data_IF_256547531790
#
_entry.id   IF_256547531790
#
_cell.length_a   1.000
_cell.length_b   1.000
_cell.length_c   1.000
_cell.angle_alpha   90.00
_cell.angle_beta   90.00
_cell.angle_gamma   90.00
#
_symmetry.space_group_name_H-M   'P 1'
#
loop_
_entity.id
_entity.type
_entity.pdbx_description
1 polymer ?
#
# COMPACT_ATOMS: atom_id res chain seq x y z
N UNK A 1 -14.27 -12.33 13.97
CA UNK A 1 -14.68 -12.04 15.13
C UNK A 1 -15.61 -12.80 15.85
N UNK A 2 -16.89 -12.91 14.81
CA UNK A 2 -17.74 -13.92 15.25
C UNK A 2 -17.52 -15.06 15.26
N UNK A 3 -16.98 -16.06 14.51
CA UNK A 3 -16.45 -17.13 14.27
C UNK A 3 -15.21 -17.48 15.78
N UNK A 4 -14.73 -16.94 15.94
CA UNK A 4 -13.44 -17.14 17.61
C UNK A 4 -14.28 -16.93 18.98
N UNK A 5 -15.60 -15.89 18.86
CA UNK A 5 -16.62 -16.33 20.40
C UNK A 5 -17.73 -17.13 19.82
N UNK A 6 -17.86 -17.79 18.72
CA UNK A 6 -18.60 -18.50 18.77
C UNK A 6 -18.75 -20.39 18.83
N UNK A 7 -19.29 -21.11 19.86
CA UNK A 7 -19.10 -22.48 20.22
C UNK A 7 -19.39 -22.63 19.26
N UNK A 8 -18.34 -24.10 19.01
CA UNK A 8 -18.77 -25.36 17.75
C UNK A 8 -19.98 -25.79 17.59
N UNK A 9 -19.73 -25.97 18.92
CA UNK A 9 -21.18 -27.34 19.35
C UNK A 9 -22.25 -26.73 19.54
N UNK A 10 -22.78 -25.44 19.76
CA UNK A 10 -24.07 -24.69 20.16
C UNK A 10 -24.41 -23.79 18.90
N UNK A 11 -23.10 -23.45 18.28
CA UNK A 11 -23.39 -22.16 17.37
C UNK A 11 -23.75 -21.31 17.61
N UNK A 12 -23.67 -20.86 18.85
CA UNK A 12 -23.72 -19.31 19.82
C UNK A 12 -22.71 -18.52 20.16
N UNK A 13 -22.59 -17.51 20.13
CA UNK A 13 -21.88 -16.73 20.78
C UNK A 13 -21.53 -16.42 22.12
N UNK A 14 -20.60 -17.28 22.46
CA UNK A 14 -20.47 -17.14 24.31
C UNK A 14 -20.32 -16.16 25.35
N UNK A 15 -19.24 -14.92 23.97
CA UNK A 15 -18.70 -13.89 24.89
C UNK A 15 -19.96 -12.79 24.78
N UNK A 16 -20.29 -12.41 26.17
CA UNK A 16 -21.56 -11.43 26.04
C UNK A 16 -21.12 -10.23 25.33
N UNK A 17 -19.57 -9.97 25.67
CA UNK A 17 -19.54 -8.47 24.71
C UNK A 17 -19.28 -8.45 23.60
N UNK A 18 -18.95 -9.87 22.65
CA UNK A 18 -19.28 -10.30 21.48
C UNK A 18 -19.87 -10.14 20.93
N UNK A 19 -21.69 -10.57 21.91
CA UNK A 19 -22.66 -10.82 20.99
C UNK A 19 -23.16 -9.57 20.81
N UNK A 20 -23.28 -8.65 22.13
CA UNK A 20 -23.78 -6.94 22.06
C UNK A 20 -23.44 -6.27 20.96
N UNK A 21 -22.24 -6.49 20.36
CA UNK A 21 -21.48 -5.62 19.91
C UNK A 21 -22.09 -6.09 18.28
N UNK A 22 -22.40 -7.53 18.07
CA UNK A 22 -22.33 -8.10 16.84
C UNK A 22 -23.81 -7.21 16.33
N UNK A 23 -24.84 -7.82 17.73
CA UNK A 23 -25.80 -7.19 17.38
C UNK A 23 -26.46 -5.61 16.86
N UNK A 24 -25.40 -4.99 17.70
CA UNK A 24 -25.68 -3.34 17.38
C UNK A 24 -25.05 -3.70 15.54
N UNK A 25 -24.12 -3.94 15.19
CA UNK A 25 -23.42 -4.39 14.36
C UNK A 25 -24.59 -4.42 13.17
N UNK A 26 -24.81 -5.71 13.35
CA UNK A 26 -25.98 -6.43 12.70
C UNK A 26 -27.32 -5.16 11.98
N UNK A 27 -27.55 -4.46 13.20
CA UNK A 27 -28.53 -3.65 13.43
C UNK A 27 -28.09 -2.41 12.62
N UNK A 28 -27.54 -2.12 12.72
CA UNK A 28 -26.86 -0.54 12.01
C UNK A 28 -26.75 -0.99 10.55
N UNK A 29 -25.82 -2.21 10.47
CA UNK A 29 -25.92 -2.25 8.75
C UNK A 29 -27.04 -2.32 8.32
N UNK A 30 -28.22 -2.93 8.80
CA UNK A 30 -29.56 -3.16 8.17
C UNK A 30 -30.13 -1.95 8.21
N UNK A 31 -30.12 -0.53 9.03
CA UNK A 31 -30.72 0.66 9.07
C UNK A 31 -30.25 1.31 8.23
N UNK A 32 -28.90 1.15 7.51
CA UNK A 32 -28.27 1.98 6.71
C UNK A 32 -28.62 1.36 5.57
N UNK A 33 -28.54 0.14 5.10
CA UNK A 33 -28.95 -0.34 3.97
C UNK A 33 -30.65 -0.30 3.63
N UNK A 34 -31.35 0.14 4.47
CA UNK A 34 -32.82 0.66 4.36
C UNK A 34 -32.94 1.93 4.14
N UNK A 35 -31.99 2.17 4.90
CA UNK A 35 -31.88 4.12 4.43
C UNK A 35 -31.13 4.29 3.04
N UNK A 36 -30.07 3.77 2.51
CA UNK A 36 -29.64 3.48 1.30
C UNK A 36 -31.23 2.82 0.16
N UNK A 37 -31.72 1.85 0.50
CA UNK A 37 -33.02 1.61 0.03
C UNK A 37 -34.25 2.81 -0.30
N UNK A 38 -34.20 3.46 0.69
CA UNK A 38 -35.37 4.44 0.98
C UNK A 38 -34.93 5.67 -0.11
N UNK A 39 -33.71 6.23 0.13
CA UNK A 39 -32.69 7.31 -0.86
C UNK A 39 -33.23 7.23 -2.56
N UNK A 40 -32.71 5.42 -2.94
CA UNK A 40 -33.31 5.22 -4.03
C UNK A 40 -34.21 5.21 -4.55
N UNK A 41 -35.71 5.01 -3.75
CA UNK A 41 -37.12 4.87 -4.38
C UNK A 41 -37.26 6.82 -4.17
N UNK A 42 -36.53 7.39 -3.91
CA UNK A 42 -36.62 9.29 -3.75
C UNK A 42 -36.30 10.29 -4.94
N UNK A 43 -35.07 8.83 -5.47
CA UNK A 43 -34.36 9.36 -7.17
C UNK A 43 -34.89 8.98 -7.78
N UNK A 44 -35.90 9.81 -8.89
CA UNK A 44 -36.15 9.72 -9.86
C UNK A 44 -35.53 10.09 -10.99
N UNK A 45 -34.64 9.52 -11.58
CA UNK A 45 -33.76 9.24 -13.09
C UNK A 45 -32.15 8.69 -12.61
N UNK A 46 -32.25 7.68 -13.12
CA UNK A 46 -31.14 6.95 -14.06
C UNK A 46 -29.68 6.70 -13.24
N UNK A 47 -29.89 6.94 -12.10
CA UNK A 47 -28.94 6.56 -11.07
C UNK A 47 -29.02 5.11 -10.46
N UNK A 48 -28.07 4.43 -10.87
CA UNK A 48 -28.12 2.77 -9.99
C UNK A 48 -26.92 2.68 -8.61
N UNK A 49 -27.21 3.19 -7.84
CA UNK A 49 -27.11 3.44 -6.70
C UNK A 49 -27.23 1.69 -6.19
N UNK A 50 -25.87 1.24 -5.25
CA UNK A 50 -25.96 0.42 -4.94
C UNK A 50 -26.65 0.54 -3.60
N UNK A 51 -27.62 -0.87 -3.17
CA UNK A 51 -28.42 -1.14 -1.93
C UNK A 51 -27.47 -1.70 -1.04
N UNK A 52 -26.40 -1.93 -1.13
CA UNK A 52 -25.80 -2.59 -0.21
C UNK A 52 -25.01 -1.53 0.25
N UNK A 53 -24.20 -1.55 1.39
CA UNK A 53 -23.25 -0.54 1.89
C UNK A 53 -22.09 -1.24 1.20
N UNK A 54 -20.83 -0.54 0.65
CA UNK A 54 -19.56 -0.91 0.76
C UNK A 54 -18.95 -1.07 1.99
N UNK A 55 -17.61 -1.91 1.16
CA UNK A 55 -16.75 -2.55 2.39
C UNK A 55 -15.96 -1.90 3.11
N UNK A 56 -15.84 -0.54 2.43
CA UNK A 56 -15.33 0.14 3.33
C UNK A 56 -15.99 1.11 4.02
N UNK A 57 -17.23 1.28 3.95
CA UNK A 57 -18.05 2.06 5.16
C UNK A 57 -18.74 0.93 6.29
N UNK A 58 -18.36 -0.73 5.74
CA UNK A 58 -19.17 -1.43 6.85
C UNK A 58 -16.99 -1.77 7.80
N UNK A 59 -16.64 -1.78 7.15
CA UNK A 59 -15.17 -1.48 7.94
C UNK A 59 -14.93 -0.27 9.03
N UNK A 60 -15.46 0.77 8.40
CA UNK A 60 -15.23 2.11 9.08
C UNK A 60 -16.13 2.05 10.46
N UNK A 61 -17.84 1.75 10.25
CA UNK A 61 -18.94 0.75 10.96
C UNK A 61 -18.10 0.81 12.15
N UNK A 62 -17.95 -0.82 11.69
CA UNK A 62 -17.09 -1.55 12.92
C UNK A 62 -15.71 -0.44 13.91
N UNK A 63 -14.61 -0.49 12.65
CA UNK A 63 -13.87 0.41 13.97
C UNK A 63 -14.64 1.29 14.63
N UNK A 64 -15.37 2.07 14.34
CA UNK A 64 -16.52 3.09 15.39
C UNK A 64 -16.63 2.47 16.45
N UNK A 65 -17.06 1.39 16.20
CA UNK A 65 -18.07 1.05 17.32
C UNK A 65 -17.23 0.04 18.33
N UNK A 66 -16.46 -1.16 17.89
CA UNK A 66 -15.21 -1.56 18.83
C UNK A 66 -14.80 -1.42 19.94
N UNK A 67 -15.11 -2.01 20.88
CA UNK A 67 -14.54 -1.03 22.25
C UNK A 67 -13.05 -0.81 21.95
N UNK A 68 -12.37 0.19 22.43
CA UNK A 68 -10.91 0.17 23.02
C UNK A 68 -10.71 0.65 24.16
N UNK A 69 -9.89 -0.74 24.93
CA UNK A 69 -8.80 -0.96 25.89
C UNK A 69 -7.47 -0.76 25.61
N UNK A 70 -6.78 0.48 26.01
CA UNK A 70 -5.74 0.46 26.41
C UNK A 70 -5.10 0.69 24.91
N UNK A 71 -5.82 1.11 23.61
CA UNK A 71 -5.27 1.41 22.28
C UNK A 71 -5.53 0.09 21.79
N UNK A 72 -5.88 -1.49 22.71
CA UNK A 72 -6.46 -2.38 21.98
C UNK A 72 -8.06 -2.21 21.37
N UNK A 73 -8.53 -2.49 20.37
CA UNK A 73 -9.72 -2.59 19.38
C UNK A 73 -9.75 -4.00 19.95
N UNK A 74 -11.34 -4.37 20.45
CA UNK A 74 -11.81 -5.81 21.30
C UNK A 74 -11.63 -6.64 19.54
N UNK A 75 -11.24 -8.01 20.10
CA UNK A 75 -11.04 -8.64 18.83
C UNK A 75 -10.43 -8.02 17.61
N UNK A 76 -10.17 -7.18 17.32
CA UNK A 76 -8.60 -6.41 16.05
C UNK A 76 -7.37 -6.19 16.83
N UNK A 77 -7.20 -6.12 17.67
CA UNK A 77 -5.74 -5.70 18.74
C UNK A 77 -5.33 -4.02 18.70
N UNK A 78 -4.55 -3.85 18.43
CA UNK A 78 -4.09 -2.77 17.75
C UNK A 78 -3.98 -2.06 16.51
N UNK A 79 -5.05 -1.38 16.37
CA UNK A 79 -4.97 -0.90 14.98
C UNK A 79 -4.72 0.58 14.74
N UNK A 80 -3.34 0.87 14.29
CA UNK A 80 -3.07 2.54 14.23
C UNK A 80 -3.86 3.24 13.22
N UNK A 81 -4.76 3.90 13.89
CA UNK A 81 -5.75 5.03 13.62
C UNK A 81 -5.50 5.80 12.56
N UNK A 82 -4.62 5.60 11.20
CA UNK A 82 -3.78 6.25 10.20
C UNK A 82 -3.17 5.61 9.24
N UNK A 83 -3.58 3.83 9.40
CA UNK A 83 -3.21 3.02 8.28
C UNK A 83 -3.80 3.40 6.73
N UNK A 84 -3.62 4.58 6.07
CA UNK A 84 -3.90 4.95 4.25
C UNK A 84 -2.95 3.57 3.64
N UNK A 85 -3.55 2.73 3.51
CA UNK A 85 -3.10 1.41 3.09
C UNK A 85 -1.88 0.64 3.80
N UNK A 86 -1.57 -0.65 3.65
CA UNK A 86 -0.40 -1.83 3.97
C UNK A 86 0.88 -0.94 3.34
N UNK A 87 1.02 0.06 2.99
CA UNK A 87 2.38 0.60 1.91
C UNK A 87 2.79 2.41 2.60
N UNK A 88 2.03 2.74 3.55
CA UNK A 88 2.75 3.84 4.35
C UNK A 88 3.00 3.51 5.24
N UNK A 89 4.53 3.58 5.20
CA UNK A 89 5.60 3.02 6.28
C UNK A 89 5.61 4.54 7.16
N UNK A 90 5.22 4.37 8.39
CA UNK A 90 4.72 5.30 9.11
C UNK A 90 6.60 5.93 9.55
N UNK A 91 7.25 6.63 8.47
CA UNK A 91 8.42 7.16 8.61
C UNK A 91 8.20 8.56 9.54
N UNK A 92 7.48 8.41 10.61
CA UNK A 92 7.25 9.66 10.87
C UNK A 92 8.86 9.94 12.41
N UNK A 93 10.20 9.58 11.85
CA UNK A 93 11.14 9.76 12.33
C UNK A 93 12.40 10.91 11.93
N UNK A 94 11.78 11.94 12.46
CA UNK A 94 12.56 13.43 11.71
C UNK A 94 14.06 12.68 11.16
N UNK A 95 14.81 11.20 11.59
CA UNK A 95 16.16 11.04 11.89
C UNK A 95 16.63 9.95 10.37
N UNK A 96 15.15 9.73 9.53
CA UNK A 96 14.87 8.69 8.88
C UNK A 96 14.76 9.83 7.29
N UNK A 97 13.93 10.75 7.98
CA UNK A 97 13.77 12.09 6.44
C UNK A 97 15.10 12.43 6.31
N UNK A 98 16.15 12.95 7.36
CA UNK A 98 17.42 13.13 6.98
C UNK A 98 18.68 12.27 6.34
N UNK A 99 18.07 10.90 6.75
CA UNK A 99 18.93 9.86 5.81
C UNK A 99 18.73 9.32 4.47
N UNK A 100 17.13 9.48 4.36
CA UNK A 100 16.70 9.42 3.35
C UNK A 100 17.22 10.70 2.24
N UNK A 101 17.71 11.92 2.51
CA UNK A 101 17.65 13.07 1.99
C UNK A 101 19.11 12.81 1.54
N UNK A 102 19.88 12.20 2.60
CA UNK A 102 21.51 12.27 2.56
C UNK A 102 21.93 11.39 1.55
N UNK A 103 21.16 10.25 1.28
CA UNK A 103 21.60 9.11 0.84
C UNK A 103 20.74 9.72 -0.86
N UNK A 104 19.69 10.63 -1.29
CA UNK A 104 19.20 10.82 -2.57
C UNK A 104 20.78 11.63 -2.81
N UNK A 105 21.28 12.62 -2.13
CA UNK A 105 22.46 13.63 -2.30
C UNK A 105 23.61 12.80 -2.90
N UNK A 106 23.91 11.79 -1.89
CA UNK A 106 25.07 10.46 -2.38
C UNK A 106 24.88 9.96 -3.43
N UNK A 107 23.63 9.48 -3.99
CA UNK A 107 22.88 8.85 -4.92
C UNK A 107 23.10 10.15 -6.40
N UNK A 108 23.06 11.16 -6.30
CA UNK A 108 22.91 12.12 -7.25
C UNK A 108 24.59 12.67 -7.86
N UNK A 109 25.34 12.87 -6.82
CA UNK A 109 26.84 13.16 -6.59
C UNK A 109 27.41 11.82 -7.39
N UNK A 110 27.20 10.77 -7.04
CA UNK A 110 27.96 9.69 -7.61
C UNK A 110 27.34 9.48 -9.55
N UNK A 111 26.17 9.45 -9.83
CA UNK A 111 25.34 9.47 -10.86
C UNK A 111 26.13 10.79 -11.96
N UNK A 112 26.72 11.85 -11.12
CA UNK A 112 27.68 13.01 -12.11
C UNK A 112 29.03 12.25 -12.21
N UNK A 113 29.40 11.84 -10.98
CA UNK A 113 30.38 11.51 -11.23
C UNK A 113 30.72 10.51 -12.29
N UNK A 114 30.12 9.51 -12.12
CA UNK A 114 29.69 8.24 -13.09
C UNK A 114 29.46 8.58 -14.43
N UNK A 115 28.78 9.89 -15.14
CA UNK A 115 28.58 10.12 -16.14
C UNK A 115 29.24 11.06 -16.82
N UNK A 116 30.39 11.93 -15.69
CA UNK A 116 31.59 12.53 -16.26
C UNK A 116 33.19 11.36 -16.93
N UNK A 117 32.88 10.63 -16.01
CA UNK A 117 33.87 9.80 -16.58
C UNK A 117 33.64 9.04 -17.86
N UNK A 118 32.36 8.28 -17.64
CA UNK A 118 31.88 7.44 -19.43
C UNK A 118 32.00 8.67 -20.26
N UNK A 119 31.90 9.95 -20.00
CA UNK A 119 31.90 10.97 -21.28
C UNK A 119 33.60 11.01 -21.28
N UNK A 120 34.65 10.99 -20.40
CA UNK A 120 35.87 11.19 -20.50
C UNK A 120 36.28 9.74 -21.36
N UNK A 121 35.74 8.49 -21.00
CA UNK A 121 35.94 7.35 -21.47
C UNK A 121 35.60 7.29 -23.19
N UNK A 122 34.48 7.96 -23.54
CA UNK A 122 34.07 8.18 -24.92
C UNK A 122 34.35 9.26 -25.51
N UNK A 123 35.53 10.13 -25.56
CA UNK A 123 35.97 10.90 -25.53
C UNK A 123 37.51 10.88 -25.86
N UNK A 124 37.47 9.80 -25.00
CA UNK A 124 38.94 8.80 -25.29
C UNK A 124 38.94 7.85 -26.47
N UNK A 125 37.78 6.75 -26.08
CA UNK A 125 37.79 6.19 -27.37
C UNK A 125 36.97 7.02 -28.89
N UNK A 126 36.71 7.87 -28.62
CA UNK A 126 36.48 8.62 -30.21
C UNK A 126 37.33 8.96 -31.03
N UNK A 127 38.59 9.44 -29.33
CA UNK A 127 39.88 9.67 -30.30
C UNK A 127 40.90 8.65 -30.47
N UNK A 128 41.04 7.61 -30.55
CA UNK A 128 41.74 6.76 -30.61
C UNK A 128 41.03 5.93 -31.99
N UNK A 129 39.55 5.54 -32.24
CA UNK A 129 39.17 5.44 -33.44
C UNK A 129 39.86 6.47 -34.80
N UNK A 130 39.50 7.72 -34.59
CA UNK A 130 40.08 8.51 -35.30
C UNK A 130 41.69 8.88 -36.14
N UNK A 131 42.13 8.09 -34.38
CA UNK A 131 43.68 8.07 -34.65
C UNK A 131 44.37 6.99 -35.01
N UNK A 132 43.75 5.94 -34.96
CA UNK A 132 43.76 4.40 -35.56
C UNK A 132 42.70 3.61 -35.62
N UNK A 133 42.03 3.56 -36.85
CA UNK A 133 41.04 3.63 -37.36
C UNK A 133 41.28 1.73 -37.32
N UNK A 134 42.38 0.80 -38.07
CA UNK A 134 42.28 -0.29 -38.07
C UNK A 134 42.60 -0.98 -37.02
N UNK A 135 42.90 -0.56 -36.20
CA UNK A 135 43.50 -1.45 -34.27
C UNK A 135 42.10 -1.68 -33.91
N UNK A 136 41.25 -0.70 -33.69
CA UNK A 136 39.98 -0.36 -32.93
C UNK A 136 39.03 -1.25 -32.92
N UNK A 137 38.39 -1.60 -34.80
CA UNK A 137 37.88 -2.44 -35.26
C UNK A 137 37.42 -3.96 -34.69
N UNK A 138 39.12 -4.54 -34.26
CA UNK A 138 39.30 -5.95 -33.37
C UNK A 138 38.72 -6.26 -32.43
N UNK A 139 38.73 -5.46 -31.35
CA UNK A 139 38.06 -5.39 -29.92
C UNK A 139 36.47 -5.65 -30.13
N UNK A 140 36.24 -5.13 -30.48
CA UNK A 140 34.56 -4.89 -30.32
C UNK A 140 33.64 -6.32 -30.71
N UNK A 141 34.73 -6.76 -31.81
CA UNK A 141 33.93 -8.35 -31.88
C UNK A 141 34.32 -9.36 -30.86
N UNK A 142 34.68 -9.39 -29.76
CA UNK A 142 34.66 -10.42 -29.01
C UNK A 142 33.57 -10.12 -27.56
N UNK A 143 33.01 -9.19 -27.79
CA UNK A 143 31.81 -8.79 -26.91
C UNK A 143 30.23 -9.46 -27.43
N UNK A 144 30.29 -10.04 -28.67
CA UNK A 144 29.35 -10.40 -29.68
C UNK A 144 29.22 -11.99 -29.24
N UNK A 145 30.27 -12.63 -29.03
CA UNK A 145 29.92 -13.96 -29.00
C UNK A 145 30.34 -14.77 -27.71
N UNK A 146 29.01 -14.91 -26.74
CA UNK A 146 28.60 -15.72 -26.16
C UNK A 146 27.66 -17.16 -26.51
N UNK A 147 27.85 -18.29 -26.85
CA UNK A 147 27.02 -18.98 -27.28
C UNK A 147 27.02 -19.78 -25.82
N UNK A 148 25.71 -20.38 -25.44
CA UNK A 148 24.98 -20.74 -24.43
C UNK A 148 25.91 -21.89 -22.80
#
# INVERSE_FOLDING_TARGET
>A
MEDMHTNKQTGEVQDPVARELLDTLKKMKADKEAQLQQSQMCVVEGSTASNVMSREEINQMVLENVPVKKGRRYGLGRVSEGISSSSQATFSSSGIMNVMEQLKTDLDEERTKRRALEAELRAVSDFISRVYPEDFSASQAFSASQPE
#
